data_IF_646706143259
#
_entry.id   IF_646706143259
#
_cell.length_a   1.000
_cell.length_b   1.000
_cell.length_c   1.000
_cell.angle_alpha   90.00
_cell.angle_beta   90.00
_cell.angle_gamma   90.00
#
_symmetry.space_group_name_H-M   'P 1'
#
loop_
_entity.id
_entity.type
_entity.pdbx_description
1 polymer ?
#
# COMPACT_ATOMS: atom_id res chain seq x y z
N UNK A 1 -17.86 1.39 40.42
CA UNK A 1 -18.21 3.38 40.36
C UNK A 1 -18.96 3.73 40.46
N UNK A 2 -19.32 4.53 41.30
CA UNK A 2 -20.67 5.40 41.46
C UNK A 2 -20.88 5.92 40.04
N UNK A 3 -22.16 6.27 39.89
CA UNK A 3 -22.27 6.68 38.52
C UNK A 3 -23.81 7.87 38.49
N UNK A 4 -23.16 8.91 38.24
CA UNK A 4 -24.76 9.74 37.79
C UNK A 4 -25.02 9.37 36.39
N UNK A 5 -26.97 9.42 36.08
CA UNK A 5 -27.47 9.45 35.08
C UNK A 5 -28.86 10.68 35.44
N UNK A 6 -28.82 11.75 34.33
CA UNK A 6 -29.65 12.69 34.24
C UNK A 6 -29.69 13.57 33.01
N UNK A 7 -30.64 14.38 33.04
CA UNK A 7 -31.44 14.80 32.25
C UNK A 7 -31.31 16.43 31.84
N UNK A 8 -30.48 17.12 30.78
CA UNK A 8 -30.95 18.16 30.64
C UNK A 8 -31.67 18.48 29.47
N UNK A 9 -32.02 20.12 29.56
CA UNK A 9 -32.31 20.99 28.39
C UNK A 9 -30.85 21.58 27.47
N UNK A 10 -29.80 21.61 28.78
CA UNK A 10 -28.42 22.52 27.96
C UNK A 10 -28.07 21.83 27.04
N UNK A 11 -27.82 22.50 25.67
CA UNK A 11 -27.15 21.96 24.76
C UNK A 11 -25.44 21.81 24.19
N UNK A 12 -25.14 22.61 25.70
CA UNK A 12 -23.38 22.76 25.50
C UNK A 12 -22.88 22.21 26.04
N UNK A 13 -23.33 21.00 26.57
CA UNK A 13 -23.03 19.97 27.58
C UNK A 13 -22.35 18.40 26.25
N UNK A 14 -20.99 18.56 27.21
CA UNK A 14 -20.10 17.91 26.25
C UNK A 14 -19.46 16.93 27.24
N UNK A 15 -18.83 15.46 26.79
CA UNK A 15 -18.00 14.51 27.34
C UNK A 15 -16.79 15.33 28.41
N UNK A 16 -15.76 14.88 29.37
CA UNK A 16 -14.99 15.71 29.79
C UNK A 16 -14.91 17.06 30.49
N UNK A 17 -16.32 17.57 30.32
CA UNK A 17 -17.18 18.79 31.44
C UNK A 17 -17.27 18.42 32.45
N UNK A 18 -16.50 19.22 33.28
CA UNK A 18 -16.97 19.71 34.92
C UNK A 18 -18.26 20.28 35.27
N UNK A 19 -19.56 19.45 35.95
CA UNK A 19 -20.42 20.33 36.06
C UNK A 19 -21.41 20.50 37.46
N UNK A 20 -21.30 21.39 38.19
CA UNK A 20 -21.93 21.82 39.69
C UNK A 20 -23.03 21.27 39.32
N UNK A 21 -24.18 20.44 40.29
CA UNK A 21 -25.19 20.20 40.33
C UNK A 21 -25.92 21.10 41.83
N UNK A 22 -26.18 21.88 41.58
CA UNK A 22 -26.51 22.85 42.52
C UNK A 22 -28.43 22.86 43.02
N UNK A 23 -29.06 22.75 43.66
CA UNK A 23 -30.52 22.31 44.09
C UNK A 23 -30.75 20.96 44.39
N UNK A 24 -32.31 20.82 45.31
CA UNK A 24 -32.43 19.46 45.35
C UNK A 24 -31.95 19.00 46.44
N UNK A 25 -32.41 18.30 47.79
CA UNK A 25 -32.69 17.37 48.44
C UNK A 25 -31.52 16.03 48.12
N UNK A 26 -31.87 15.87 47.48
CA UNK A 26 -31.46 14.01 46.57
C UNK A 26 -30.27 13.83 46.15
N UNK A 27 -29.48 14.96 45.93
CA UNK A 27 -27.98 14.80 45.78
C UNK A 27 -26.86 14.18 46.38
N UNK A 28 -26.41 13.31 46.17
CA UNK A 28 -25.84 12.69 47.70
C UNK A 28 -24.58 13.12 48.00
N UNK A 29 -23.72 13.20 49.01
CA UNK A 29 -22.93 13.93 49.31
C UNK A 29 -21.17 13.38 48.26
N UNK A 30 -21.51 12.40 47.52
CA UNK A 30 -20.59 11.89 46.75
C UNK A 30 -20.69 13.10 45.32
N UNK A 31 -21.75 13.52 45.11
CA UNK A 31 -21.52 14.53 44.04
C UNK A 31 -21.81 15.66 44.55
N UNK A 32 -21.71 16.71 45.30
CA UNK A 32 -21.77 17.74 46.09
C UNK A 32 -20.89 18.68 45.40
N UNK A 33 -19.56 17.97 45.37
CA UNK A 33 -18.50 18.80 44.89
C UNK A 33 -18.39 18.91 43.38
N UNK A 34 -18.97 18.27 42.87
CA UNK A 34 -19.20 18.21 40.96
C UNK A 34 -18.66 16.79 40.10
N UNK A 35 -19.37 16.93 39.43
CA UNK A 35 -19.32 15.68 38.50
C UNK A 35 -18.63 16.15 37.04
N UNK A 36 -18.07 15.05 36.35
CA UNK A 36 -17.43 15.16 35.05
C UNK A 36 -18.42 14.13 34.37
N UNK A 37 -19.00 14.82 33.11
CA UNK A 37 -19.58 13.62 32.08
C UNK A 37 -18.75 13.25 31.84
N UNK A 38 -19.17 11.87 31.41
CA UNK A 38 -18.44 10.88 30.89
C UNK A 38 -19.14 10.03 29.54
N UNK A 39 -20.34 10.15 29.22
CA UNK A 39 -21.29 10.02 27.90
C UNK A 39 -22.41 11.17 28.12
N UNK A 40 -22.71 11.34 26.51
CA UNK A 40 -23.84 12.35 26.28
C UNK A 40 -24.83 11.49 25.28
N UNK A 41 -26.24 11.92 25.45
CA UNK A 41 -26.92 11.07 24.23
C UNK A 41 -27.90 12.65 24.12
N UNK A 42 -28.25 13.09 22.70
CA UNK A 42 -29.13 13.95 22.62
C UNK A 42 -29.77 13.63 21.71
N UNK A 43 -31.16 14.19 21.57
CA UNK A 43 -32.12 13.98 20.93
C UNK A 43 -32.95 15.58 21.02
N UNK A 44 -32.82 15.87 19.46
CA UNK A 44 -33.58 16.83 18.68
C UNK A 44 -34.86 16.95 17.37
N UNK A 45 -36.04 17.17 18.04
CA UNK A 45 -37.01 16.78 16.94
C UNK A 45 -37.84 18.14 16.89
N UNK A 46 -38.14 18.85 15.98
CA UNK A 46 -39.20 19.78 15.43
C UNK A 46 -40.44 20.36 16.52
N UNK A 47 -41.12 19.07 16.65
CA UNK A 47 -42.01 18.98 17.66
C UNK A 47 -42.27 18.50 19.10
N UNK A 48 -40.68 18.18 19.24
CA UNK A 48 -40.12 18.01 21.22
C UNK A 48 -39.02 19.56 21.11
N UNK A 49 -39.33 19.03 22.73
CA UNK A 49 -38.00 20.12 23.56
C UNK A 49 -36.71 19.07 22.97
N UNK A 50 -35.49 20.33 23.10
CA UNK A 50 -34.39 19.57 23.09
C UNK A 50 -33.96 18.58 24.24
N UNK A 51 -33.53 17.76 24.36
CA UNK A 51 -33.20 16.96 25.66
C UNK A 51 -31.45 16.42 25.60
N UNK A 52 -30.65 16.30 26.58
CA UNK A 52 -29.77 15.95 26.60
C UNK A 52 -29.72 14.73 28.12
N UNK A 53 -29.54 13.48 27.26
CA UNK A 53 -29.30 12.24 28.63
C UNK A 53 -28.19 12.33 28.67
N UNK A 54 -27.26 12.08 29.77
CA UNK A 54 -25.87 12.31 30.30
C UNK A 54 -25.54 11.01 31.67
N UNK A 55 -24.31 10.25 31.66
CA UNK A 55 -23.95 10.11 32.82
C UNK A 55 -22.80 10.81 33.10
N UNK A 56 -22.55 10.76 34.44
CA UNK A 56 -21.34 11.43 34.88
C UNK A 56 -20.75 10.90 36.00
N UNK A 57 -19.31 10.84 36.75
CA UNK A 57 -18.91 10.43 37.60
C UNK A 57 -18.49 11.15 38.66
N UNK A 58 -17.91 11.14 39.91
CA UNK A 58 -18.06 12.25 40.73
C UNK A 58 -16.66 13.08 40.51
N UNK A 59 -16.97 14.28 40.27
CA UNK A 59 -15.47 15.08 40.29
C UNK A 59 -14.14 14.80 41.16
N UNK A 60 -13.12 14.69 40.87
CA UNK A 60 -12.07 14.41 41.73
C UNK A 60 -11.02 15.73 41.42
N UNK A 61 -10.01 16.43 41.95
CA UNK A 61 -8.86 16.92 41.05
C UNK A 61 -7.53 15.68 41.28
N UNK A 62 -7.65 14.59 42.09
CA UNK A 62 -6.72 13.63 41.80
C UNK A 62 -6.53 12.64 41.06
N UNK A 63 -7.92 12.97 40.46
CA UNK A 63 -7.89 11.88 38.80
C UNK A 63 -8.57 12.17 37.81
N UNK A 64 -8.50 12.23 36.97
CA UNK A 64 -9.16 12.31 35.45
C UNK A 64 -10.44 11.31 34.74
N UNK A 65 -10.73 11.36 33.83
CA UNK A 65 -11.68 10.44 33.73
C UNK A 65 -10.59 10.31 32.40
N UNK A 66 -10.47 8.63 32.22
CA UNK A 66 -10.04 8.35 30.98
C UNK A 66 -10.85 7.09 30.54
N UNK A 67 -11.53 7.39 28.94
CA UNK A 67 -12.11 6.76 27.80
C UNK A 67 -11.24 5.29 28.05
N UNK A 68 -12.32 4.27 28.02
CA UNK A 68 -11.98 2.90 27.80
C UNK A 68 -11.28 2.95 26.72
N UNK A 69 -10.01 2.56 26.39
CA UNK A 69 -9.38 2.34 24.90
C UNK A 69 -10.05 1.74 24.20
N UNK A 70 -10.15 1.88 22.81
CA UNK A 70 -11.04 1.03 22.09
C UNK A 70 -10.12 0.24 21.01
N UNK A 71 -10.01 -0.78 21.21
CA UNK A 71 -9.28 -2.15 20.28
C UNK A 71 -8.58 -1.39 18.98
N UNK A 72 -7.03 -1.37 18.67
CA UNK A 72 -7.09 -1.03 17.28
C UNK A 72 -7.46 -1.41 16.15
N UNK A 73 -8.07 -1.61 15.14
CA UNK A 73 -8.28 -2.64 14.45
C UNK A 73 -7.01 -3.78 13.66
N UNK A 74 -6.70 -4.81 13.57
CA UNK A 74 -6.11 -5.61 13.33
C UNK A 74 -5.79 -5.91 11.73
N UNK A 75 -5.13 -5.47 10.82
CA UNK A 75 -5.38 -6.32 9.28
C UNK A 75 -4.50 -7.26 9.12
N UNK A 76 -5.36 -8.47 9.05
CA UNK A 76 -4.73 -9.72 9.45
C UNK A 76 -4.44 -10.63 8.00
N UNK A 77 -3.26 -10.44 7.13
CA UNK A 77 -2.90 -10.82 5.79
C UNK A 77 -3.30 -9.36 4.91
N UNK A 78 -2.92 -9.91 3.43
CA UNK A 78 -2.40 -9.04 2.66
C UNK A 78 -4.54 -8.28 1.91
N UNK A 79 -4.10 -7.49 1.25
CA UNK A 79 -5.59 -6.70 0.36
C UNK A 79 -5.18 -6.39 -0.91
N UNK A 80 -5.26 -6.83 -1.90
CA UNK A 80 -5.03 -6.74 -2.82
C UNK A 80 -5.55 -5.13 -4.14
N UNK A 81 -4.79 -4.34 -4.37
CA UNK A 81 -4.86 -3.39 -5.03
C UNK A 81 -4.31 -3.13 -6.24
N UNK A 82 -4.61 -2.18 -7.31
CA UNK A 82 -3.43 -1.73 -8.14
C UNK A 82 -2.46 -0.32 -8.12
N UNK A 83 -1.76 -0.59 -8.93
CA UNK A 83 -0.86 0.91 -8.65
C UNK A 83 -1.30 1.17 -10.00
N UNK A 84 -1.70 3.12 -9.73
CA UNK A 84 -2.13 4.23 -10.25
C UNK A 84 -1.16 4.88 -10.26
N UNK A 85 -1.19 6.15 -11.35
CA UNK A 85 -1.11 7.08 -11.94
C UNK A 85 -1.64 8.47 -12.02
N UNK A 86 -0.88 9.43 -11.78
CA UNK A 86 -1.18 10.92 -11.95
C UNK A 86 -1.94 11.45 -12.99
N UNK A 87 -1.25 10.46 -14.59
CA UNK A 87 -1.62 10.59 -16.05
C UNK A 87 -2.41 9.90 -16.05
N UNK A 88 -3.41 10.14 -16.90
CA UNK A 88 -3.85 8.86 -18.08
C UNK A 88 -3.66 8.03 -18.99
N UNK A 89 -2.67 9.01 -19.50
CA UNK A 89 -1.81 7.86 -20.50
C UNK A 89 -0.29 7.59 -20.28
N UNK A 90 0.18 7.68 -19.15
CA UNK A 90 1.14 7.40 -18.74
C UNK A 90 1.11 5.62 -18.00
N UNK A 91 1.94 5.05 -18.56
CA UNK A 91 2.17 3.42 -18.15
C UNK A 91 2.70 2.91 -16.93
N UNK A 92 3.56 4.25 -16.19
CA UNK A 92 4.11 3.95 -15.38
C UNK A 92 3.55 4.61 -13.92
N UNK A 93 3.73 3.69 -12.89
CA UNK A 93 3.00 4.43 -11.62
C UNK A 93 3.54 5.92 -11.46
N UNK A 94 2.91 6.66 -11.12
CA UNK A 94 3.63 7.63 -9.99
C UNK A 94 4.35 7.41 -8.56
N UNK A 95 5.48 7.80 -8.66
CA UNK A 95 6.44 8.26 -7.54
C UNK A 95 6.37 9.13 -6.80
N UNK A 96 6.75 9.28 -5.26
CA UNK A 96 7.35 10.81 -4.96
C UNK A 96 8.77 10.53 -4.76
N UNK A 97 9.19 11.31 -3.98
CA UNK A 97 10.81 11.25 -4.15
C UNK A 97 11.47 10.19 -2.88
N UNK A 98 10.67 9.35 -2.48
CA UNK A 98 11.04 8.44 -1.82
C UNK A 98 10.79 7.09 -2.54
N UNK A 99 10.56 7.52 -3.29
CA UNK A 99 10.06 5.74 -4.18
C UNK A 99 9.10 5.18 -3.94
N UNK A 100 7.83 5.91 -3.10
CA UNK A 100 6.82 5.24 -2.77
C UNK A 100 5.63 5.30 -3.83
N UNK A 101 4.29 4.73 -3.77
CA UNK A 101 3.43 4.72 -5.17
C UNK A 101 2.46 4.79 -4.81
N UNK A 102 1.33 5.27 -5.20
CA UNK A 102 -0.07 5.22 -4.91
C UNK A 102 -0.81 4.39 -5.51
N UNK A 103 -1.78 3.89 -4.82
CA UNK A 103 -2.52 2.62 -5.11
C UNK A 103 -4.00 2.75 -5.33
N UNK A 104 -5.00 1.99 -5.82
CA UNK A 104 -6.46 1.85 -5.42
C UNK A 104 -6.35 0.62 -4.98
N UNK A 105 -7.38 0.92 -3.93
CA UNK A 105 -7.68 -0.87 -3.12
C UNK A 105 -8.89 -1.26 -3.96
N UNK A 106 -8.77 -2.62 -4.34
CA UNK A 106 -10.34 -3.02 -5.09
C UNK A 106 -11.40 -3.20 -4.09
N UNK A 107 -11.22 -3.42 -3.02
CA UNK A 107 -12.81 -2.54 -1.98
C UNK A 107 -13.23 -1.43 -2.15
N UNK A 108 -12.28 -0.02 -2.51
CA UNK A 108 -12.57 1.04 -2.66
C UNK A 108 -13.69 1.29 -4.04
N UNK A 109 -15.11 1.82 -3.46
CA UNK A 109 -15.90 2.12 -4.27
C UNK A 109 -16.19 3.76 -4.81
N UNK A 110 -15.38 4.24 -4.25
CA UNK A 110 -15.01 5.92 -4.44
C UNK A 110 -14.67 6.23 -5.80
N UNK A 111 -14.97 7.16 -6.13
CA UNK A 111 -13.99 7.78 -7.43
C UNK A 111 -13.40 9.01 -7.13
N UNK A 112 -11.87 8.44 -6.68
CA UNK A 112 -10.85 9.80 -7.17
C UNK A 112 -10.85 10.21 -8.01
N UNK A 113 -10.07 11.30 -7.97
CA UNK A 113 -9.03 11.70 -8.96
C UNK A 113 -7.95 11.09 -9.42
N UNK A 114 -7.15 11.06 -10.65
CA UNK A 114 -6.10 9.66 -10.98
C UNK A 114 -5.05 10.78 -9.89
N UNK A 115 -4.39 9.41 -9.25
CA UNK A 115 -3.10 9.82 -8.25
C UNK A 115 -3.54 10.07 -6.99
N UNK A 116 -4.54 10.49 -6.41
CA UNK A 116 -5.23 10.43 -5.36
C UNK A 116 -5.98 9.76 -4.63
N UNK A 117 -6.01 8.49 -4.80
CA UNK A 117 -6.64 6.68 -4.49
C UNK A 117 -6.12 6.69 -3.10
N UNK A 118 -4.89 6.81 -2.97
CA UNK A 118 -4.70 6.13 -1.44
C UNK A 118 -3.42 7.46 -1.00
N UNK A 119 -3.09 7.34 0.52
CA UNK A 119 -1.66 8.02 0.46
C UNK A 119 -0.47 7.03 -0.24
N UNK A 120 0.88 7.78 0.52
CA UNK A 120 2.02 7.55 -0.40
C UNK A 120 2.55 4.99 0.27
N UNK A 121 2.44 4.86 -0.24
CA UNK A 121 2.95 3.28 0.26
C UNK A 121 4.16 2.96 -0.55
N UNK A 122 5.31 2.62 0.51
CA UNK A 122 6.98 1.93 0.04
C UNK A 122 6.35 0.70 -0.29
N UNK A 123 7.00 0.05 -1.26
CA UNK A 123 7.23 -1.04 -1.77
C UNK A 123 8.63 -2.00 -1.02
N UNK A 124 7.97 -2.98 -0.64
CA UNK A 124 9.23 -4.16 0.00
C UNK A 124 10.20 -4.68 -1.62
N UNK A 125 11.37 -4.73 -1.36
CA UNK A 125 12.06 -4.58 -2.24
C UNK A 125 13.01 -5.98 -1.83
N UNK A 126 13.61 -6.74 -2.86
CA UNK A 126 14.12 -8.19 -2.40
C UNK A 126 15.73 -7.07 -1.60
N UNK A 127 15.85 -6.06 -2.44
CA UNK A 127 17.95 -5.57 -1.70
C UNK A 127 17.33 -4.35 -2.01
N UNK A 128 17.73 -3.43 -0.96
CA UNK A 128 17.51 -1.88 -0.57
C UNK A 128 18.81 -1.46 0.07
N UNK A 129 19.36 -0.06 -0.18
CA UNK A 129 20.30 -0.01 0.64
C UNK A 129 20.23 1.81 0.21
N UNK A 130 21.22 2.52 0.70
CA UNK A 130 21.26 4.07 0.68
C UNK A 130 21.41 4.46 -0.90
N UNK A 131 22.65 3.83 -1.48
CA UNK A 131 23.46 3.92 -3.17
C UNK A 131 23.46 3.09 -3.91
N UNK A 132 22.70 1.14 -3.40
CA UNK A 132 22.22 0.46 -4.17
C UNK A 132 21.03 -0.35 -3.62
N UNK A 133 20.32 -0.92 -4.90
CA UNK A 133 19.50 -1.97 -4.23
C UNK A 133 18.97 -2.67 -5.61
N UNK A 134 17.74 -3.28 -5.85
CA UNK A 134 17.09 -3.46 -6.88
C UNK A 134 15.72 -3.18 -7.06
N UNK A 135 15.46 -2.20 -8.34
CA UNK A 135 14.64 -1.05 -8.37
C UNK A 135 13.84 -1.37 -10.12
N UNK A 136 12.93 -2.08 -9.54
CA UNK A 136 11.93 -2.11 -10.95
C UNK A 136 10.75 -1.42 -10.90
N UNK A 137 10.43 -0.57 -11.91
CA UNK A 137 9.35 0.38 -11.49
C UNK A 137 8.03 -0.09 -11.74
N UNK A 138 6.94 -0.06 -11.14
CA UNK A 138 5.56 -0.87 -11.34
C UNK A 138 4.84 -0.05 -12.18
N UNK A 139 3.71 -0.59 -12.84
CA UNK A 139 3.19 -0.46 -13.84
C UNK A 139 2.13 0.36 -13.26
N UNK A 140 1.18 1.35 -14.16
CA UNK A 140 -0.33 1.51 -13.21
C UNK A 140 -0.97 0.64 -14.19
N UNK A 141 -2.15 0.25 -13.01
CA UNK A 141 -3.03 -1.32 -13.32
C UNK A 141 -2.33 -2.60 -12.74
N UNK A 142 -0.83 -2.41 -12.56
CA UNK A 142 -0.20 -3.58 -11.91
C UNK A 142 -1.11 -4.15 -10.49
N UNK A 143 -1.05 -5.18 -10.55
CA UNK A 143 -1.63 -5.78 -9.22
C UNK A 143 -0.68 -6.22 -8.50
N UNK A 144 -1.14 -5.59 -6.76
CA UNK A 144 -0.04 -5.51 -5.42
C UNK A 144 -0.63 -6.29 -4.60
N UNK A 145 0.15 -7.00 -3.65
CA UNK A 145 -0.89 -6.95 -2.17
C UNK A 145 0.02 -6.14 -1.24
N UNK A 146 -1.03 -5.52 -0.46
CA UNK A 146 -0.83 -4.94 0.12
C UNK A 146 -0.76 -5.29 1.75
N UNK A 147 0.35 -5.47 2.45
CA UNK A 147 0.48 -5.69 3.66
C UNK A 147 0.99 -4.72 4.44
N UNK A 148 0.23 -4.78 6.12
CA UNK A 148 0.25 -3.97 7.14
C UNK A 148 1.36 -3.75 8.37
N UNK A 149 1.76 -2.99 8.36
CA UNK A 149 3.01 -3.40 9.41
C UNK A 149 2.16 -3.29 10.96
N UNK A 150 2.56 -4.53 11.30
CA UNK A 150 2.57 -5.56 12.92
C UNK A 150 0.79 -5.41 12.72
N UNK A 151 -0.18 -5.53 11.46
CA UNK A 151 -1.68 -5.00 11.08
C UNK A 151 -2.08 -4.16 11.30
N UNK A 152 -1.43 -2.92 11.97
CA UNK A 152 -1.44 -1.65 11.76
C UNK A 152 -2.03 -0.90 10.48
N UNK A 153 -3.44 -0.43 10.19
CA UNK A 153 -4.35 -0.38 9.18
C UNK A 153 -3.29 1.01 8.67
N UNK A 154 -3.00 2.17 9.21
CA UNK A 154 -2.81 3.46 9.05
C UNK A 154 -1.11 2.76 8.67
N UNK A 155 -0.14 1.91 8.60
CA UNK A 155 0.95 1.47 8.42
C UNK A 155 0.98 0.55 7.32
N UNK A 156 0.68 0.79 5.83
CA UNK A 156 0.25 0.25 4.57
C UNK A 156 1.75 -0.07 3.89
N UNK A 157 2.17 -0.90 3.26
CA UNK A 157 3.29 -1.51 2.35
C UNK A 157 2.91 -2.36 0.79
N UNK A 158 3.72 -2.22 0.18
CA UNK A 158 3.22 -3.20 -1.06
C UNK A 158 4.59 -4.03 -0.93
N UNK A 159 3.58 -5.29 -0.53
CA UNK A 159 4.37 -6.80 -0.05
C UNK A 159 4.81 -7.60 -1.19
N UNK A 160 3.96 -7.60 -2.40
CA UNK A 160 4.48 -8.23 -3.57
C UNK A 160 3.70 -8.04 -4.81
N UNK A 161 4.32 -8.46 -6.16
CA UNK A 161 3.74 -7.62 -7.11
C UNK A 161 3.16 -8.91 -7.73
N UNK A 162 1.92 -8.94 -8.27
CA UNK A 162 1.12 -10.26 -8.96
C UNK A 162 0.70 -10.06 -10.23
N UNK A 163 1.23 -11.57 -10.74
CA UNK A 163 0.03 -11.80 -12.15
C UNK A 163 -1.20 -11.69 -12.43
N UNK A 164 -1.84 -11.41 -13.35
CA UNK A 164 -3.17 -11.40 -13.41
C UNK A 164 -3.58 -11.95 -14.89
N UNK A 165 -5.23 -11.97 -15.04
CA UNK A 165 -5.83 -12.59 -16.34
C UNK A 165 -5.50 -11.83 -16.92
N UNK A 166 -5.29 -10.05 -16.93
CA UNK A 166 -5.06 -9.41 -17.95
C UNK A 166 -3.06 -8.53 -17.75
N UNK A 167 -2.42 -9.34 -17.67
CA UNK A 167 -0.97 -8.96 -17.67
C UNK A 167 -0.33 -10.72 -16.81
N UNK A 168 -0.44 -11.51 -17.89
CA UNK A 168 0.09 -12.91 -17.68
C UNK A 168 1.30 -13.17 -17.69
N UNK A 169 1.95 -13.67 -16.21
CA UNK A 169 2.97 -14.24 -16.43
C UNK A 169 4.27 -14.28 -17.64
N UNK A 170 5.47 -13.70 -17.82
CA UNK A 170 5.91 -14.21 -19.67
C UNK A 170 6.94 -15.87 -19.24
N UNK A 171 6.51 -16.25 -18.39
CA UNK A 171 7.12 -17.56 -17.85
C UNK A 171 5.94 -19.09 -17.80
N UNK A 172 5.64 -19.37 -18.49
CA UNK A 172 4.61 -20.68 -18.62
C UNK A 172 5.01 -22.25 -18.66
N UNK A 173 4.20 -22.99 -18.61
CA UNK A 173 4.49 -24.42 -18.64
C UNK A 173 5.48 -24.88 -20.03
N UNK A 174 5.44 -23.39 -20.86
CA UNK A 174 6.01 -23.81 -22.09
C UNK A 174 7.76 -23.50 -21.84
N UNK A 175 7.85 -22.84 -21.36
CA UNK A 175 8.97 -22.34 -20.91
C UNK A 175 9.36 -22.33 -19.40
N UNK A 176 9.08 -22.71 -18.41
CA UNK A 176 9.40 -22.74 -16.99
C UNK A 176 10.23 -22.66 -16.44
N UNK A 177 11.46 -23.44 -17.41
CA UNK A 177 12.95 -23.58 -16.92
C UNK A 177 13.37 -21.97 -17.09
N UNK A 178 12.67 -20.85 -17.78
CA UNK A 178 13.73 -19.69 -18.11
C UNK A 178 13.54 -19.03 -16.54
N UNK A 179 14.56 -18.15 -16.25
CA UNK A 179 14.74 -17.10 -15.49
C UNK A 179 14.62 -15.78 -16.28
N UNK A 180 13.83 -15.01 -16.15
CA UNK A 180 13.66 -13.23 -16.98
C UNK A 180 13.53 -12.35 -16.47
N UNK A 181 13.97 -11.44 -16.92
CA UNK A 181 13.91 -10.00 -16.14
C UNK A 181 13.90 -9.49 -17.69
N UNK A 182 12.35 -9.08 -17.77
CA UNK A 182 11.95 -8.11 -18.98
C UNK A 182 11.37 -6.88 -18.41
N UNK A 183 11.57 -5.93 -19.53
CA UNK A 183 10.61 -4.72 -18.88
C UNK A 183 9.93 -4.92 -20.07
N UNK A 184 9.22 -3.19 -20.01
CA UNK A 184 7.73 -2.91 -21.07
C UNK A 184 8.46 -2.60 -22.48
N UNK A 185 9.55 -1.83 -22.43
CA UNK A 185 10.31 -1.61 -24.02
C UNK A 185 11.04 -2.91 -24.13
N UNK A 186 11.28 -3.93 -23.50
CA UNK A 186 11.66 -5.30 -24.02
C UNK A 186 12.91 -5.51 -24.37
N UNK A 187 13.32 -4.46 -23.14
CA UNK A 187 15.27 -4.88 -22.39
C UNK A 187 15.03 -6.26 -21.65
N UNK A 188 15.25 -7.02 -22.17
CA UNK A 188 15.58 -8.69 -21.61
C UNK A 188 17.41 -9.26 -21.25
N UNK A 189 16.80 -9.75 -19.96
CA UNK A 189 17.93 -10.56 -19.42
C UNK A 189 17.39 -11.72 -19.17
N UNK A 190 17.79 -12.91 -20.03
CA UNK A 190 16.95 -14.37 -19.59
C UNK A 190 18.09 -15.23 -19.57
N UNK A 191 18.13 -16.45 -18.51
CA UNK A 191 18.83 -17.47 -18.68
C UNK A 191 17.84 -18.41 -19.01
N UNK A 192 18.14 -19.72 -19.87
CA UNK A 192 17.38 -21.06 -19.89
C UNK A 192 17.95 -21.98 -19.63
N UNK A 193 17.33 -22.87 -18.51
CA UNK A 193 18.51 -24.04 -18.04
C UNK A 193 17.38 -25.24 -18.92
N UNK A 194 17.34 -25.24 -19.51
CA UNK A 194 16.93 -26.36 -20.51
C UNK A 194 18.17 -27.33 -20.80
N UNK A 195 17.77 -28.69 -20.17
CA UNK A 195 19.01 -29.42 -20.44
C UNK A 195 19.35 -29.84 -21.91
N UNK A 196 21.34 -29.35 -21.64
CA UNK A 196 21.88 -29.22 -23.13
C UNK A 196 21.40 -28.24 -24.25
N UNK A 197 20.66 -27.52 -24.08
CA UNK A 197 20.55 -25.55 -24.30
C UNK A 197 20.36 -24.76 -23.71
N UNK A 198 21.78 -25.03 -22.55
CA UNK A 198 21.63 -24.05 -21.70
C UNK A 198 21.87 -22.59 -22.35
N UNK A 199 21.28 -21.73 -22.09
CA UNK A 199 21.91 -19.86 -22.61
C UNK A 199 21.47 -18.86 -21.74
N UNK A 200 22.40 -17.94 -22.06
CA UNK A 200 22.02 -16.61 -21.44
C UNK A 200 21.92 -15.78 -22.54
N UNK A 201 20.52 -14.45 -22.42
CA UNK A 201 20.54 -13.89 -23.67
C UNK A 201 20.12 -12.39 -22.73
N UNK A 202 20.99 -11.26 -23.56
CA UNK A 202 20.92 -10.44 -23.02
C UNK A 202 20.89 -9.14 -24.14
N UNK A 203 19.42 -8.44 -24.20
CA UNK A 203 18.90 -7.86 -25.74
C UNK A 203 18.08 -6.49 -25.31
N UNK A 204 18.22 -5.82 -26.40
CA UNK A 204 17.22 -4.60 -26.80
C UNK A 204 16.70 -4.69 -28.19
N UNK A 205 15.51 -4.10 -28.01
CA UNK A 205 14.71 -3.79 -29.86
C UNK A 205 15.04 -2.37 -29.99
N UNK A 206 15.51 -1.70 -29.29
CA UNK A 206 15.50 0.13 -29.59
C UNK A 206 16.56 -0.16 -31.21
N UNK A 207 16.07 0.85 -32.07
CA UNK A 207 16.52 1.06 -33.12
C UNK A 207 17.21 -0.41 -33.80
N UNK A 208 16.38 -1.84 -33.84
CA UNK A 208 16.53 -2.55 -34.70
C UNK A 208 16.95 -3.32 -33.16
N UNK A 209 17.53 -4.98 -33.20
CA UNK A 209 17.80 -5.57 -32.65
C UNK A 209 19.52 -5.75 -32.07
N UNK A 210 19.76 -5.31 -30.76
CA UNK A 210 20.88 -5.72 -30.33
C UNK A 210 20.84 -6.83 -29.17
N UNK A 211 22.14 -7.79 -29.54
CA UNK A 211 21.93 -8.95 -28.27
C UNK A 211 23.35 -9.45 -27.94
N UNK A 212 23.76 -9.87 -26.88
CA UNK A 212 24.66 -11.19 -26.67
C UNK A 212 23.93 -12.61 -26.30
N UNK A 213 24.34 -13.36 -26.94
CA UNK A 213 24.15 -14.64 -26.56
C UNK A 213 25.07 -15.41 -25.99
N UNK A 214 25.06 -16.18 -25.30
CA UNK A 214 25.95 -17.01 -24.33
C UNK A 214 25.85 -18.74 -24.29
N UNK A 215 26.15 -19.51 -24.43
CA UNK A 215 25.89 -21.13 -24.57
C UNK A 215 25.34 -21.28 -25.86
N UNK A 216 24.48 -22.38 -25.63
CA UNK A 216 23.95 -22.76 -27.32
C UNK A 216 22.84 -21.82 -28.13
N UNK A 217 23.49 -21.95 -28.96
CA UNK A 217 22.84 -20.85 -30.25
C UNK A 217 22.13 -21.37 -30.84
N UNK A 218 20.96 -20.74 -31.47
CA UNK A 218 20.23 -21.03 -32.58
C UNK A 218 20.06 -20.27 -33.59
N UNK A 219 19.52 -20.50 -34.68
CA UNK A 219 19.28 -19.48 -36.03
C UNK A 219 17.76 -18.68 -35.62
N UNK A 220 17.72 -18.10 -36.75
CA UNK A 220 15.73 -17.70 -36.97
C UNK A 220 14.89 -18.87 -36.62
N UNK A 221 14.93 -19.77 -36.98
CA UNK A 221 13.72 -20.69 -37.11
C UNK A 221 14.15 -21.99 -35.63
N UNK A 222 14.94 -21.34 -34.86
CA UNK A 222 15.39 -22.30 -33.79
C UNK A 222 16.16 -23.30 -34.05
N UNK A 223 16.71 -24.05 -34.77
CA UNK A 223 18.07 -25.00 -35.26
C UNK A 223 19.05 -24.34 -34.31
N UNK A 224 19.83 -25.60 -34.14
CA UNK A 224 21.00 -25.55 -33.59
C UNK A 224 21.91 -24.72 -34.80
N UNK A 225 22.71 -23.89 -34.00
CA UNK A 225 23.65 -23.21 -34.86
C UNK A 225 24.99 -23.34 -34.49
N UNK A 226 25.51 -23.84 -33.12
CA UNK A 226 26.71 -23.56 -32.51
C UNK A 226 26.41 -23.69 -30.89
N UNK A 227 27.49 -23.71 -30.45
CA UNK A 227 27.64 -23.13 -29.16
C UNK A 227 28.82 -21.71 -28.55
N UNK A 228 28.86 -21.00 -27.76
CA UNK A 228 30.01 -20.01 -27.52
C UNK A 228 29.20 -19.08 -27.36
N UNK A 229 29.66 -17.91 -27.95
CA UNK A 229 29.38 -16.81 -27.66
C UNK A 229 28.89 -16.55 -29.20
N UNK A 230 28.01 -14.95 -29.17
CA UNK A 230 27.48 -13.84 -30.27
C UNK A 230 27.19 -12.85 -29.91
N UNK A 231 27.93 -11.71 -30.22
CA UNK A 231 27.56 -10.72 -30.12
C UNK A 231 26.63 -9.61 -31.73
N UNK A 232 25.30 -9.20 -31.62
CA UNK A 232 24.70 -9.18 -32.94
C UNK A 232 24.30 -8.08 -32.34
N UNK A 233 24.30 -7.10 -33.58
CA UNK A 233 23.84 -5.40 -33.94
C UNK A 233 23.18 -5.75 -35.19
N UNK A 234 22.21 -4.60 -35.08
CA UNK A 234 21.49 -4.45 -36.75
C UNK A 234 21.78 -3.09 -37.00
N UNK A 235 22.22 -2.62 -35.54
CA UNK A 235 22.87 -1.02 -36.41
C UNK A 235 23.92 -1.17 -36.21
N UNK A 236 24.73 -0.22 -35.47
CA UNK A 236 25.77 0.25 -35.45
C UNK A 236 26.56 -0.38 -33.94
N UNK A 237 27.99 -0.86 -34.02
CA UNK A 237 28.75 -1.69 -33.36
C UNK A 237 30.24 -0.73 -33.07
N UNK A 238 30.34 -0.60 -31.60
CA UNK A 238 32.13 -0.47 -31.78
C UNK A 238 32.74 -1.38 -30.27
N UNK A 239 34.14 -2.17 -30.52
CA UNK A 239 34.48 -2.51 -29.40
C UNK A 239 35.60 -1.50 -28.99
N UNK A 240 35.97 -1.29 -27.65
CA UNK A 240 36.83 -0.10 -27.50
C UNK A 240 37.10 -0.50 -25.87
N UNK A 241 38.83 -0.29 -25.87
CA UNK A 241 39.62 -0.44 -24.71
C UNK A 241 40.28 0.57 -24.48
N UNK A 242 40.31 0.91 -23.37
CA UNK A 242 41.35 2.10 -23.14
C UNK A 242 42.46 2.29 -22.48
N UNK A 243 42.77 0.73 -22.86
CA UNK A 243 44.81 0.57 -22.49
C UNK A 243 44.87 -0.20 -23.70
N UNK A 244 44.69 -0.48 -25.04
CA UNK A 244 44.61 -1.12 -26.18
C UNK A 244 44.19 -2.53 -26.19
#
# INVERSE_FOLDING_TARGET
QTRLSAKSSCATLAPGQELKVSGGEEVTGTFREGVMITHIHSRARRDRSFEVAFHAIPYSEDYGFRPASIARPVMAGTLPARVTSTKSSDIYGHIDRDGRYRVSLLFDRDHWPPGEESLWVRQARPYAGDTYGLHLPLLAGTEVAIAFEQGDPDRPYIAGVLHDSAHPDPVTIRNYKRNVLRTPANNKIRLDDARGKEHIKVSTEYGGKSQLNLGHLVDGGKQPRGEGFELRTDSYGAIRAGKG
#
